data_IF_323978684773
#
_entry.id   IF_323978684773
#
_cell.length_a   1.000
_cell.length_b   1.000
_cell.length_c   1.000
_cell.angle_alpha   90.00
_cell.angle_beta   90.00
_cell.angle_gamma   90.00
#
_symmetry.space_group_name_H-M   'P 1'
#
loop_
_entity.id
_entity.type
_entity.pdbx_description
1 polymer ?
#
# COMPACT_ATOMS: atom_id res chain seq x y z
N UNK A 1 26.15 18.27 -8.23
CA UNK A 1 25.27 17.32 -9.04
C UNK A 1 24.48 16.59 -7.87
N UNK A 2 23.64 16.79 -7.61
CA UNK A 2 22.24 16.58 -6.46
C UNK A 2 21.43 15.40 -7.56
N UNK A 3 21.41 14.18 -7.20
CA UNK A 3 20.50 13.25 -7.63
C UNK A 3 19.43 13.42 -7.49
N UNK A 4 18.12 13.05 -8.63
CA UNK A 4 16.76 13.42 -8.55
C UNK A 4 16.29 12.06 -7.91
N UNK A 5 16.06 12.74 -6.29
CA UNK A 5 15.27 11.77 -5.60
C UNK A 5 13.91 11.84 -5.78
N UNK A 6 13.87 12.43 -6.99
CA UNK A 6 12.28 13.19 -6.99
C UNK A 6 11.20 12.17 -8.26
N UNK A 7 12.05 11.15 -9.07
CA UNK A 7 11.69 10.32 -10.02
C UNK A 7 10.63 8.68 -8.93
N UNK A 8 11.67 9.07 -7.90
CA UNK A 8 11.12 7.11 -7.20
C UNK A 8 10.04 7.13 -6.43
N UNK A 9 10.26 8.64 -5.89
CA UNK A 9 9.12 8.52 -4.70
C UNK A 9 7.69 9.35 -5.82
N UNK A 10 7.45 9.40 -6.73
CA UNK A 10 6.47 9.12 -7.70
C UNK A 10 5.91 8.20 -7.81
N UNK A 11 6.55 7.11 -7.94
CA UNK A 11 6.45 5.76 -8.44
C UNK A 11 5.89 4.68 -6.99
N UNK A 12 5.83 4.97 -6.00
CA UNK A 12 5.80 4.28 -4.63
C UNK A 12 4.12 5.32 -4.75
N UNK A 13 3.88 6.52 -4.69
CA UNK A 13 2.25 7.46 -4.41
C UNK A 13 2.28 6.47 -5.88
N UNK A 14 1.94 6.35 -6.70
CA UNK A 14 0.68 5.62 -7.63
C UNK A 14 0.51 4.73 -7.19
N UNK A 15 1.00 3.55 -6.46
CA UNK A 15 1.13 1.94 -6.31
C UNK A 15 -0.24 2.06 -5.07
N UNK A 16 0.30 3.01 -4.17
CA UNK A 16 -0.49 3.12 -2.50
C UNK A 16 -2.05 3.94 -3.11
N UNK A 17 -1.89 4.73 -3.67
CA UNK A 17 -3.10 5.66 -4.53
C UNK A 17 -4.39 4.78 -4.72
N UNK A 18 -3.44 3.63 -6.01
CA UNK A 18 -3.93 2.66 -6.65
C UNK A 18 -4.86 1.92 -5.83
N UNK A 19 -3.98 1.20 -4.84
CA UNK A 19 -4.96 0.56 -3.53
C UNK A 19 -5.97 1.13 -3.14
N UNK A 20 -5.79 2.71 -2.61
CA UNK A 20 -6.64 3.58 -1.84
C UNK A 20 -7.83 3.75 -2.54
N UNK A 21 -7.58 4.06 -3.88
CA UNK A 21 -8.77 4.36 -4.74
C UNK A 21 -9.92 2.78 -4.60
N UNK A 22 -9.26 1.84 -4.38
CA UNK A 22 -9.98 0.14 -4.27
C UNK A 22 -10.78 0.37 -3.15
N UNK A 23 -10.42 1.06 -1.78
CA UNK A 23 -11.18 0.69 -0.72
C UNK A 23 -12.38 1.68 -0.60
N UNK A 24 -12.76 2.66 -1.83
CA UNK A 24 -13.81 3.71 -1.69
C UNK A 24 -15.13 3.45 -2.45
N UNK A 25 -15.36 1.77 -2.58
CA UNK A 25 -16.52 1.96 -4.16
C UNK A 25 -17.68 1.08 -3.32
N UNK A 26 -18.32 1.92 -2.60
CA UNK A 26 -19.41 1.23 -2.34
C UNK A 26 -20.28 0.73 -3.33
N UNK A 27 -20.54 -0.39 -3.38
CA UNK A 27 -21.52 -1.22 -4.17
C UNK A 27 -20.79 -1.93 -5.65
N UNK A 28 -19.01 -1.75 -5.77
CA UNK A 28 -18.59 -2.11 -6.80
C UNK A 28 -17.67 -3.91 -5.98
N UNK A 29 -17.41 -4.90 -6.55
CA UNK A 29 -16.55 -5.72 -6.28
C UNK A 29 -15.04 -5.40 -6.41
N UNK A 30 -14.55 -5.29 -5.64
CA UNK A 30 -12.73 -5.17 -5.58
C UNK A 30 -12.08 -6.60 -5.61
N UNK A 31 -11.52 -6.96 -6.45
CA UNK A 31 -10.14 -7.87 -6.01
C UNK A 31 -9.05 -7.53 -6.55
N UNK A 32 -8.54 -7.28 -5.16
CA UNK A 32 -6.65 -7.27 -5.07
C UNK A 32 -6.06 -8.38 -5.30
N UNK A 33 -5.12 -7.61 -6.23
CA UNK A 33 -3.49 -8.13 -6.53
C UNK A 33 -2.57 -7.45 -6.05
N UNK A 34 -1.47 -8.85 -5.60
CA UNK A 34 -0.95 -8.64 -4.25
C UNK A 34 0.61 -9.02 -5.27
N UNK A 35 1.44 -8.37 -5.65
CA UNK A 35 2.50 -8.31 -6.08
C UNK A 35 4.12 -8.15 -5.54
N UNK A 36 4.42 -9.69 -5.21
CA UNK A 36 5.62 -9.62 -4.64
C UNK A 36 5.55 -8.97 -3.42
N UNK A 37 4.62 -9.94 -2.33
CA UNK A 37 4.30 -9.67 -1.43
C UNK A 37 2.89 -10.32 -1.04
N UNK A 38 2.92 -10.93 0.63
CA UNK A 38 2.38 -11.54 1.25
C UNK A 38 0.75 -10.70 1.77
N UNK A 39 -0.15 -11.04 1.45
CA UNK A 39 -1.28 -10.14 1.79
C UNK A 39 -1.46 -10.51 3.45
N UNK A 40 -1.39 -11.03 4.30
CA UNK A 40 -1.11 -10.95 5.87
C UNK A 40 -0.09 -9.77 5.61
N UNK A 41 1.07 -9.58 5.51
CA UNK A 41 1.94 -8.44 5.13
C UNK A 41 1.08 -6.81 5.24
N UNK A 42 0.45 -6.83 4.30
CA UNK A 42 -0.25 -5.95 3.82
C UNK A 42 -1.34 -5.79 4.99
N UNK A 43 -1.82 -6.85 5.31
CA UNK A 43 -3.22 -6.72 6.22
C UNK A 43 -2.70 -6.04 7.48
N UNK A 44 -1.94 -6.50 7.95
CA UNK A 44 -1.07 -6.49 9.46
C UNK A 44 -0.14 -5.37 9.28
N UNK A 45 -0.12 -4.78 8.28
CA UNK A 45 1.16 -4.02 7.97
C UNK A 45 2.57 -4.11 8.78
N UNK A 46 3.16 -5.98 7.96
CA UNK A 46 4.25 -6.31 8.89
C UNK A 46 5.04 -6.61 7.72
N UNK A 47 6.42 -7.14 8.39
CA UNK A 47 7.10 -7.74 7.37
C UNK A 47 7.88 -6.48 6.66
N UNK A 48 7.65 -7.13 5.50
CA UNK A 48 9.16 -6.13 4.49
C UNK A 48 7.95 -5.00 4.03
N UNK A 49 6.96 -5.16 3.58
CA UNK A 49 5.86 -4.04 3.57
C UNK A 49 5.25 -2.99 4.38
N UNK A 50 5.32 -3.60 5.80
CA UNK A 50 4.86 -2.56 6.96
C UNK A 50 6.39 -1.70 7.31
N UNK A 51 7.61 -1.89 6.98
CA UNK A 51 8.62 -1.20 6.73
C UNK A 51 8.28 -0.66 5.80
N UNK A 52 8.20 -0.47 4.73
CA UNK A 52 8.29 0.33 3.72
C UNK A 52 7.02 1.29 3.66
N UNK A 53 5.96 0.77 4.75
CA UNK A 53 4.77 1.49 5.30
C UNK A 53 5.49 2.88 6.03
N UNK A 54 5.88 2.45 7.08
CA UNK A 54 6.61 2.98 7.80
C UNK A 54 7.41 4.28 7.65
N UNK A 55 8.69 4.18 6.81
CA UNK A 55 9.61 4.44 6.18
C UNK A 55 8.59 5.60 5.34
N UNK A 56 7.49 5.22 4.63
CA UNK A 56 6.85 6.22 3.85
C UNK A 56 6.14 7.72 4.41
N UNK A 57 5.67 6.93 5.28
CA UNK A 57 4.61 7.94 6.28
C UNK A 57 5.56 8.67 7.20
N UNK A 58 6.83 8.36 7.43
CA UNK A 58 7.51 9.36 7.92
C UNK A 58 8.72 10.38 6.77
N UNK A 59 8.61 9.99 5.94
CA UNK A 59 8.98 10.89 4.66
C UNK A 59 8.10 11.58 4.14
N UNK A 60 6.55 11.60 4.19
CA UNK A 60 5.42 12.49 3.47
C UNK A 60 4.97 13.53 5.03
N UNK A 61 5.12 13.20 6.26
CA UNK A 61 4.22 13.81 7.30
C UNK A 61 3.01 13.36 7.37
N UNK A 62 3.07 12.30 7.44
CA UNK A 62 1.66 12.34 7.69
C UNK A 62 0.48 12.26 8.78
N UNK A 63 -0.53 12.91 8.98
CA UNK A 63 -1.57 12.93 10.07
C UNK A 63 -1.74 12.14 10.54
N UNK A 64 -2.31 12.11 12.16
CA UNK A 64 -2.43 10.86 12.55
C UNK A 64 -4.00 10.62 12.18
N UNK A 65 -4.90 11.03 11.86
CA UNK A 65 -5.88 10.75 11.10
C UNK A 65 -5.87 10.36 9.61
N UNK A 66 -5.37 10.75 8.86
CA UNK A 66 -5.01 10.17 7.59
C UNK A 66 -4.14 8.63 7.93
N UNK A 67 -2.97 8.49 8.89
CA UNK A 67 -2.90 7.16 8.93
C UNK A 67 -3.38 6.30 9.49
N UNK A 68 -4.51 6.37 10.46
CA UNK A 68 -5.10 5.56 11.09
C UNK A 68 -6.20 5.44 9.99
N UNK A 69 -6.53 6.32 8.63
CA UNK A 69 -7.66 5.75 8.16
C UNK A 69 -6.24 4.88 6.70
N UNK A 70 -5.25 4.51 6.77
CA UNK A 70 -4.61 3.93 5.40
C UNK A 70 -4.75 2.91 6.36
N UNK A 71 -4.23 3.08 7.36
CA UNK A 71 -3.94 1.41 8.20
C UNK A 71 -5.37 0.53 8.29
N UNK A 72 -6.77 1.12 8.36
CA UNK A 72 -7.85 0.71 8.22
C UNK A 72 -8.47 -0.04 6.62
N UNK A 73 -7.90 0.92 5.74
CA UNK A 73 -7.78 0.90 4.13
C UNK A 73 -7.06 -0.51 4.29
N UNK A 74 -6.02 -0.52 4.24
CA UNK A 74 -5.13 -1.67 4.63
C UNK A 74 -5.39 -2.77 4.93
N UNK A 75 -6.16 -3.00 6.60
CA UNK A 75 -6.16 -3.96 6.91
C UNK A 75 -7.52 -4.78 6.28
N UNK A 76 -8.68 -3.98 5.37
CA UNK A 76 -9.93 -4.25 5.00
C UNK A 76 -9.26 -5.39 3.48
N UNK A 77 -8.44 -4.39 3.02
CA UNK A 77 -7.80 -4.75 1.48
C UNK A 77 -7.47 -6.27 1.88
N UNK A 78 -6.71 -6.27 2.60
CA UNK A 78 -5.84 -7.16 3.12
C UNK A 78 -6.47 -8.67 3.25
N UNK A 79 -7.62 -8.16 3.59
CA UNK A 79 -8.66 -9.61 4.65
C UNK A 79 -9.48 -9.87 3.09
N UNK A 80 -9.45 -9.36 1.85
CA UNK A 80 -10.12 -9.79 0.38
C UNK A 80 -9.52 -10.80 -0.08
N UNK A 81 -10.49 -11.55 -0.34
CA UNK A 81 -9.79 -12.75 -1.58
C UNK A 81 -9.11 -12.02 -2.88
N UNK A 82 -7.98 -12.45 -3.38
CA UNK A 82 -7.52 -12.04 -4.76
C UNK A 82 -6.45 -12.69 -4.68
N UNK A 83 -5.40 -12.51 -6.17
CA UNK A 83 -4.40 -12.97 -6.41
C UNK A 83 -3.17 -12.38 -5.63
N UNK A 84 -2.53 -13.54 -5.60
CA UNK A 84 -0.84 -13.48 -5.37
C UNK A 84 0.20 -13.83 -6.64
N UNK A 85 0.80 -12.77 -7.09
CA UNK A 85 1.73 -12.66 -8.09
C UNK A 85 3.17 -12.66 -7.26
N UNK A 86 3.61 -13.87 -7.74
CA UNK A 86 5.13 -13.54 -7.32
C UNK A 86 6.01 -14.21 -8.58
N UNK A 87 6.70 -12.89 -8.44
CA UNK A 87 7.62 -12.56 -10.06
C UNK A 87 8.81 -13.83 -9.47
N UNK A 88 8.94 -14.61 -10.77
CA UNK A 88 10.05 -15.31 -11.11
C UNK A 88 11.03 -14.07 -11.08
N UNK A 89 12.29 -13.73 -10.17
CA UNK A 89 13.38 -13.12 -10.34
C UNK A 89 14.29 -14.00 -11.89
#
# INVERSE_FOLDING_TARGET
MARDQNSTNKGKRLELEKIMEVGRMNGRVVVPVFYDVDPSEVRHQKGRFGKAFEELLSTISVDESTYSNWRRQLFDIGGIAGFVLVGSR
#
